data_IF_630302678731
#
_entry.id   IF_630302678731
#
_cell.length_a   1.000
_cell.length_b   1.000
_cell.length_c   1.000
_cell.angle_alpha   90.00
_cell.angle_beta   90.00
_cell.angle_gamma   90.00
#
_symmetry.space_group_name_H-M   'P 1'
#
loop_
_entity.id
_entity.type
_entity.pdbx_description
1 polymer ?
#
# COMPACT_ATOMS: atom_id res chain seq x y z
N UNK A 1 11.89 -15.14 -11.85
CA UNK A 1 11.95 -14.23 -11.06
C UNK A 1 11.20 -15.01 -9.79
N UNK A 2 12.52 -14.12 -8.55
CA UNK A 2 12.63 -14.70 -7.28
C UNK A 2 11.10 -14.73 -6.44
N UNK A 3 10.56 -15.81 -5.63
CA UNK A 3 9.13 -15.14 -5.03
C UNK A 3 10.09 -14.42 -4.05
N UNK A 4 8.99 -13.18 -3.88
CA UNK A 4 8.86 -12.45 -2.43
C UNK A 4 7.95 -13.02 -1.31
N UNK A 5 7.00 -13.14 -1.76
CA UNK A 5 5.94 -13.16 -0.90
C UNK A 5 5.21 -14.59 -0.91
N UNK A 6 4.81 -15.57 -0.80
CA UNK A 6 3.99 -16.43 -0.72
C UNK A 6 3.28 -17.25 0.23
N UNK A 7 1.56 -17.28 0.00
CA UNK A 7 0.91 -17.84 0.50
C UNK A 7 0.48 -18.71 -0.17
N UNK A 8 0.00 -19.73 1.21
CA UNK A 8 -0.29 -21.00 1.31
C UNK A 8 -1.39 -21.49 2.15
N UNK A 9 -2.32 -22.12 1.64
CA UNK A 9 -3.99 -22.16 2.39
C UNK A 9 -4.39 -21.44 2.76
N UNK A 10 -4.07 -20.07 2.66
CA UNK A 10 -5.03 -18.63 3.73
C UNK A 10 -6.11 -19.47 3.85
N UNK A 11 -6.51 -19.15 5.01
CA UNK A 11 -8.25 -19.44 5.26
C UNK A 11 -8.31 -18.12 6.43
N UNK A 12 -9.64 -17.33 6.29
CA UNK A 12 -10.02 -16.45 7.41
C UNK A 12 -11.45 -16.57 7.50
N UNK A 13 -11.59 -16.72 8.63
CA UNK A 13 -13.23 -16.56 9.06
C UNK A 13 -13.17 -15.58 10.60
N UNK A 14 -14.13 -14.87 10.64
CA UNK A 14 -14.95 -14.01 11.55
C UNK A 14 -16.07 -14.46 11.93
N UNK A 15 -16.45 -14.94 13.15
CA UNK A 15 -17.39 -15.87 13.91
C UNK A 15 -17.47 -17.18 12.67
N UNK A 16 -18.70 -16.92 12.66
CA UNK A 16 -19.48 -17.66 11.66
C UNK A 16 -18.82 -17.27 10.13
N UNK A 17 -18.54 -16.23 10.04
CA UNK A 17 -18.84 -15.58 8.27
C UNK A 17 -17.13 -16.27 7.91
N UNK A 18 -17.19 -16.94 6.93
CA UNK A 18 -16.13 -17.19 6.55
C UNK A 18 -15.68 -16.03 5.59
N UNK A 19 -14.44 -15.45 5.46
CA UNK A 19 -14.29 -14.40 4.46
C UNK A 19 -13.47 -14.95 3.04
N UNK A 20 -12.64 -16.03 3.26
CA UNK A 20 -11.87 -16.81 2.34
C UNK A 20 -11.43 -18.67 3.05
N UNK A 21 -11.33 -19.03 1.93
CA UNK A 21 -10.47 -20.37 2.08
C UNK A 21 -9.47 -21.26 1.02
N UNK A 22 -8.62 -21.57 1.80
CA UNK A 22 -7.39 -22.16 1.33
C UNK A 22 -6.72 -20.93 -0.15
N UNK A 23 -6.52 -19.71 0.24
CA UNK A 23 -5.89 -19.25 -1.13
C UNK A 23 -4.32 -19.58 -1.12
N UNK A 24 -3.97 -19.95 -1.96
CA UNK A 24 -2.58 -19.84 -2.31
C UNK A 24 -2.07 -19.25 -3.79
N UNK A 25 -1.03 -17.93 -3.74
CA UNK A 25 -0.38 -17.72 -4.46
C UNK A 25 1.27 -17.11 -4.67
N UNK A 26 2.01 -16.81 -5.18
CA UNK A 26 3.06 -16.14 -5.10
C UNK A 26 3.14 -14.85 -5.42
N UNK A 27 4.13 -13.81 -5.10
CA UNK A 27 4.36 -12.58 -5.77
C UNK A 27 5.47 -12.43 -5.74
N UNK A 28 5.82 -12.25 -6.94
CA UNK A 28 7.85 -12.11 -7.21
C UNK A 28 8.33 -10.75 -6.58
N UNK A 29 9.76 -10.71 -6.92
CA UNK A 29 10.23 -9.30 -6.11
C UNK A 29 10.31 -7.93 -7.60
N UNK A 30 10.09 -6.97 -7.59
CA UNK A 30 9.97 -6.33 -8.46
C UNK A 30 8.65 -6.21 -9.02
N UNK A 31 7.79 -7.09 -8.71
CA UNK A 31 6.35 -6.95 -9.49
C UNK A 31 5.38 -6.07 -9.17
N UNK A 32 4.46 -5.76 -10.01
CA UNK A 32 3.14 -5.33 -9.77
C UNK A 32 2.24 -6.31 -9.26
N UNK A 33 1.89 -6.54 -8.77
CA UNK A 33 0.22 -7.88 -8.22
C UNK A 33 -1.10 -6.95 -7.95
N UNK A 34 -1.90 -8.11 -8.51
CA UNK A 34 -3.25 -7.13 -8.54
C UNK A 34 -4.38 -8.17 -7.65
N UNK A 35 -4.51 -7.42 -6.67
CA UNK A 35 -5.73 -8.18 -6.24
C UNK A 35 -6.93 -7.87 -6.91
N UNK A 36 -7.87 -8.78 -7.37
CA UNK A 36 -9.01 -8.12 -7.83
C UNK A 36 -10.46 -9.07 -6.86
N UNK A 37 -11.37 -8.31 -7.07
CA UNK A 37 -12.39 -9.02 -6.65
C UNK A 37 -13.47 -7.76 -6.30
N UNK A 38 -14.78 -8.31 -6.04
CA UNK A 38 -16.29 -7.01 -6.02
C UNK A 38 -16.09 -6.63 -4.16
N UNK A 39 -17.11 -5.67 -3.77
CA UNK A 39 -16.57 -4.88 -2.35
C UNK A 39 -17.46 -5.99 -1.80
N UNK A 40 -16.51 -6.24 -0.53
CA UNK A 40 -16.60 -7.21 0.59
C UNK A 40 -16.18 -8.63 0.48
N UNK A 41 -14.90 -8.70 -0.81
CA UNK A 41 -14.86 -9.97 -1.02
C UNK A 41 -13.46 -10.56 -0.19
N UNK A 42 -12.87 -9.72 1.04
CA UNK A 42 -11.97 -9.56 2.12
C UNK A 42 -10.54 -9.49 1.52
N UNK A 43 -11.07 -8.28 0.12
CA UNK A 43 -9.44 -7.55 -0.06
C UNK A 43 -8.73 -7.13 1.32
N UNK A 44 -9.67 -6.21 1.49
CA UNK A 44 -9.03 -5.40 3.03
C UNK A 44 -8.26 -6.21 4.09
N UNK A 45 -9.03 -7.52 4.57
CA UNK A 45 -8.59 -8.46 5.00
C UNK A 45 -7.30 -9.35 4.68
N UNK A 46 -7.12 -9.40 3.56
CA UNK A 46 -6.10 -10.00 3.11
C UNK A 46 -4.73 -9.02 3.32
N UNK A 47 -5.24 -8.03 2.25
CA UNK A 47 -3.93 -6.83 2.31
C UNK A 47 -3.53 -6.97 4.13
N UNK A 48 -4.37 -6.62 5.24
CA UNK A 48 -4.04 -6.65 6.53
C UNK A 48 -3.40 -7.88 7.09
N UNK A 49 -3.91 -8.91 6.64
CA UNK A 49 -3.07 -10.24 6.78
C UNK A 49 -1.92 -9.91 6.53
N UNK A 50 -1.47 -9.99 5.26
CA UNK A 50 -0.01 -9.94 4.16
C UNK A 50 0.90 -8.74 5.07
N UNK A 51 -0.23 -7.72 5.63
CA UNK A 51 1.38 -7.13 6.79
C UNK A 51 1.38 -6.76 8.02
N UNK A 52 1.04 -8.23 8.20
CA UNK A 52 0.50 -8.20 9.23
C UNK A 52 0.23 -8.11 10.61
N UNK A 53 -1.24 -7.33 10.44
CA UNK A 53 -2.02 -6.19 11.19
C UNK A 53 -3.32 -6.88 11.43
N UNK A 54 -3.36 -8.48 10.60
CA UNK A 54 -4.59 -9.04 11.47
C UNK A 54 -3.55 -10.60 11.48
N UNK A 55 -3.18 -11.32 12.87
CA UNK A 55 -2.32 -12.60 12.98
C UNK A 55 -3.47 -13.71 13.63
N UNK A 56 -4.91 -13.48 13.23
CA UNK A 56 -5.53 -14.55 14.05
C UNK A 56 -5.86 -15.25 12.43
N UNK A 57 -5.12 -16.65 11.78
CA UNK A 57 -5.80 -16.48 10.28
C UNK A 57 -4.96 -18.15 10.37
N UNK A 58 -5.49 -19.00 8.99
CA UNK A 58 -5.32 -20.29 9.26
C UNK A 58 -4.09 -20.30 8.03
N UNK A 59 -2.99 -20.81 7.85
CA UNK A 59 -2.11 -21.15 6.73
C UNK A 59 -1.20 -20.36 7.00
N UNK A 60 -0.23 -20.53 5.90
CA UNK A 60 1.09 -19.71 6.41
C UNK A 60 1.53 -18.74 4.98
N UNK A 61 2.30 -17.67 5.73
CA UNK A 61 2.68 -16.86 4.26
C UNK A 61 3.85 -16.53 4.83
N UNK A 62 5.16 -16.33 3.85
CA UNK A 62 6.42 -16.30 3.75
C UNK A 62 6.88 -15.19 2.78
N UNK A 63 7.83 -14.52 3.71
CA UNK A 63 8.21 -13.29 2.84
C UNK A 63 9.85 -13.44 2.54
N UNK A 64 10.35 -13.71 1.67
CA UNK A 64 11.94 -14.14 1.65
C UNK A 64 12.17 -15.64 2.06
N UNK A 65 11.29 -16.35 2.00
CA UNK A 65 11.04 -17.87 2.50
C UNK A 65 11.15 -17.97 4.27
N UNK A 66 10.99 -17.06 4.63
CA UNK A 66 10.92 -16.54 6.52
C UNK A 66 9.68 -16.51 6.69
N UNK A 67 8.76 -17.74 7.52
CA UNK A 67 7.19 -17.43 7.77
C UNK A 67 7.27 -15.99 8.31
N UNK A 68 5.83 -15.63 8.21
CA UNK A 68 6.12 -14.04 9.09
C UNK A 68 5.42 -14.41 10.33
N UNK A 69 5.45 -14.88 11.03
CA UNK A 69 4.50 -15.44 11.71
C UNK A 69 6.27 -14.97 12.56
N UNK A 70 7.40 -16.02 12.64
CA UNK A 70 8.75 -15.79 13.03
C UNK A 70 9.55 -14.47 12.29
N UNK A 71 8.81 -12.91 12.11
CA UNK A 71 9.39 -11.60 11.90
C UNK A 71 10.02 -11.25 13.47
N UNK A 72 10.92 -10.56 13.06
CA UNK A 72 11.56 -9.42 14.01
C UNK A 72 11.37 -8.58 13.52
N UNK A 73 11.59 -7.14 14.41
CA UNK A 73 11.38 -5.92 13.97
C UNK A 73 12.20 -4.92 12.32
N UNK A 74 12.59 -5.77 12.26
CA UNK A 74 13.59 -5.86 10.77
C UNK A 74 12.73 -5.75 9.91
N UNK A 75 11.87 -6.54 9.50
CA UNK A 75 11.20 -6.94 8.55
C UNK A 75 9.92 -5.69 8.21
N UNK A 76 9.29 -5.22 9.50
CA UNK A 76 8.25 -4.27 9.52
C UNK A 76 8.85 -2.69 8.67
N UNK A 77 10.25 -2.78 8.66
CA UNK A 77 10.58 -1.80 7.92
C UNK A 77 10.74 -1.80 6.51
N UNK A 78 10.32 -3.35 6.06
CA UNK A 78 10.64 -3.54 4.66
C UNK A 78 8.95 -3.78 3.63
N UNK A 79 7.94 -3.85 4.59
CA UNK A 79 6.88 -3.53 4.03
C UNK A 79 5.28 -2.13 4.81
N UNK A 80 5.59 -1.88 3.75
CA UNK A 80 4.02 -0.39 4.04
C UNK A 80 2.72 -0.87 3.19
N UNK A 81 1.90 -0.46 4.55
CA UNK A 81 0.53 -0.83 4.25
C UNK A 81 -0.18 0.79 4.02
N UNK A 82 -0.66 0.76 2.81
CA UNK A 82 -1.76 2.02 2.77
C UNK A 82 -3.04 1.84 2.90
N UNK A 83 -3.58 1.93 4.04
CA UNK A 83 -5.39 1.71 4.05
C UNK A 83 -5.88 2.63 2.71
N UNK A 84 -7.50 1.88 2.51
CA UNK A 84 -8.10 2.71 1.86
C UNK A 84 -8.29 4.19 2.37
N UNK A 85 -8.23 4.07 3.62
CA UNK A 85 -9.24 5.42 4.63
C UNK A 85 -7.58 5.94 5.05
N UNK A 86 -7.37 7.16 5.04
CA UNK A 86 -5.76 8.02 5.08
C UNK A 86 -5.92 8.09 7.01
N UNK A 87 -5.04 7.10 6.59
CA UNK A 87 -4.23 7.03 8.69
C UNK A 87 -3.20 8.42 9.10
N UNK A 88 -3.63 9.47 8.81
CA UNK A 88 -3.37 10.98 8.77
C UNK A 88 -3.63 11.24 10.65
N UNK A 89 -2.60 12.17 11.10
CA UNK A 89 -3.00 13.23 12.30
C UNK A 89 -4.19 14.51 11.72
N UNK A 90 -5.32 14.19 12.21
CA UNK A 90 -6.28 15.05 11.83
C UNK A 90 -6.35 16.32 12.51
N UNK A 91 -5.36 16.82 13.57
CA UNK A 91 -5.02 17.76 14.24
C UNK A 91 -4.25 18.48 13.84
N UNK A 92 -2.97 17.75 12.93
CA UNK A 92 -1.85 18.48 12.41
C UNK A 92 -2.16 18.92 11.16
N UNK A 93 -1.10 20.03 10.61
CA UNK A 93 -1.30 20.17 9.05
C UNK A 93 -0.64 19.20 7.81
N UNK A 94 -0.96 19.42 6.74
CA UNK A 94 -0.53 18.63 5.96
C UNK A 94 1.09 18.49 5.53
N UNK A 95 1.87 19.61 5.92
CA UNK A 95 3.28 19.69 6.34
C UNK A 95 3.63 18.74 7.42
N UNK A 96 3.10 19.41 8.82
CA UNK A 96 3.72 18.37 9.97
C UNK A 96 3.30 17.12 9.66
N UNK A 97 2.06 16.64 9.47
CA UNK A 97 2.37 14.64 8.65
C UNK A 97 3.25 14.49 7.80
N UNK A 98 3.74 15.22 6.88
CA UNK A 98 4.47 14.73 5.81
C UNK A 98 6.15 14.80 6.78
N UNK A 99 6.55 16.07 7.45
CA UNK A 99 7.43 15.83 8.12
C UNK A 99 7.55 14.93 9.40
N UNK A 100 6.86 14.85 10.07
CA UNK A 100 6.62 13.97 11.30
C UNK A 100 6.96 12.49 10.43
N UNK A 101 6.45 12.00 9.26
CA UNK A 101 7.00 10.85 9.23
C UNK A 101 7.90 10.56 7.91
N UNK A 102 8.55 11.67 7.55
CA UNK A 102 9.83 11.70 6.57
C UNK A 102 10.71 11.37 7.91
N UNK A 103 11.10 12.16 9.32
CA UNK A 103 11.61 11.63 10.07
C UNK A 103 11.72 10.28 11.17
N UNK A 104 10.70 9.40 11.02
CA UNK A 104 10.43 7.88 10.69
C UNK A 104 11.11 7.57 10.11
N UNK A 105 10.68 7.68 8.98
CA UNK A 105 11.54 6.70 7.73
C UNK A 105 13.05 6.52 7.33
N UNK A 106 14.03 8.02 8.49
CA UNK A 106 15.16 8.34 8.60
C UNK A 106 15.58 8.12 7.09
N UNK A 107 15.50 8.19 5.70
CA UNK A 107 15.99 8.06 4.68
C UNK A 107 16.25 8.58 3.34
N UNK A 108 14.84 10.03 3.55
CA UNK A 108 15.19 10.58 2.27
C UNK A 108 14.89 12.15 2.27
N UNK A 109 15.94 12.08 0.95
CA UNK A 109 16.46 13.68 0.75
C UNK A 109 15.46 14.77 0.61
N UNK A 110 15.61 15.43 0.65
CA UNK A 110 14.51 17.07 0.64
C UNK A 110 13.74 16.97 -0.41
N UNK A 111 14.96 16.96 -2.03
CA UNK A 111 14.31 17.00 -3.08
C UNK A 111 13.09 15.88 -3.20
N UNK A 112 13.37 15.01 -3.14
CA UNK A 112 11.98 13.97 -3.17
C UNK A 112 10.58 14.26 -2.16
N UNK A 113 10.73 14.70 -0.99
CA UNK A 113 9.48 15.11 -0.50
C UNK A 113 8.79 16.02 -1.73
N UNK A 114 10.00 17.24 -2.38
CA UNK A 114 9.14 18.41 -2.85
C UNK A 114 9.16 17.40 -4.64
N UNK A 115 9.48 16.72 -4.83
CA UNK A 115 8.72 16.02 -6.06
C UNK A 115 7.52 15.62 -6.02
N UNK A 116 7.20 15.06 -5.11
CA UNK A 116 5.91 14.60 -4.99
C UNK A 116 5.00 15.14 -4.44
N UNK A 117 5.44 15.99 -3.49
CA UNK A 117 4.30 17.11 -3.34
C UNK A 117 3.82 17.96 -4.71
N UNK A 118 4.85 18.25 -5.68
CA UNK A 118 4.57 18.74 -7.37
C UNK A 118 3.39 17.38 -7.63
N UNK A 119 4.26 16.37 -8.23
CA UNK A 119 3.65 15.36 -8.21
C UNK A 119 2.20 15.00 -8.03
N UNK A 120 1.75 15.68 -6.63
CA UNK A 120 0.29 15.26 -6.69
C UNK A 120 -0.61 16.59 -6.34
N UNK A 121 0.14 17.63 -6.50
CA UNK A 121 -0.53 18.93 -6.72
C UNK A 121 -0.82 19.40 -5.50
N UNK A 122 -0.55 19.53 -4.14
CA UNK A 122 -0.82 19.68 -2.97
C UNK A 122 -0.34 20.86 -2.52
N UNK A 123 0.57 21.59 -2.73
CA UNK A 123 1.50 22.46 -2.26
C UNK A 123 0.61 23.63 -1.51
N UNK A 124 -0.44 23.85 -2.15
CA UNK A 124 -1.45 25.27 -1.58
C UNK A 124 -2.20 24.63 -0.62
N UNK A 125 -2.07 23.41 -0.04
CA UNK A 125 -2.85 22.64 1.51
C UNK A 125 -2.34 22.40 2.30
N UNK A 126 -0.81 22.26 2.35
CA UNK A 126 0.58 21.64 3.32
C UNK A 126 0.08 22.70 4.21
N UNK A 127 -0.17 24.02 4.82
CA UNK A 127 -0.33 24.48 6.07
C UNK A 127 -1.87 24.49 6.52
N UNK A 128 -2.67 23.57 5.98
CA UNK A 128 -3.88 23.52 6.50
C UNK A 128 -3.93 22.13 7.10
N UNK A 129 -4.97 22.02 8.58
CA UNK A 129 -5.46 20.45 8.57
C UNK A 129 -5.52 19.95 8.27
N UNK A 130 -5.15 18.35 8.33
CA UNK A 130 -5.46 17.50 7.99
C UNK A 130 -7.53 17.07 8.14
N UNK A 131 -8.26 17.37 9.01
CA UNK A 131 -9.43 17.36 9.32
C UNK A 131 -10.02 18.56 8.40
N UNK A 132 -9.35 19.60 8.11
CA UNK A 132 -10.13 20.35 7.15
C UNK A 132 -10.34 20.41 5.24
N UNK A 133 -9.18 19.22 5.73
CA UNK A 133 -8.97 18.68 3.77
C UNK A 133 -10.16 17.58 3.28
N UNK A 134 -10.08 17.92 2.24
CA UNK A 134 -11.38 16.92 1.61
C UNK A 134 -10.71 15.41 1.43
N UNK A 135 -11.50 14.18 1.22
CA UNK A 135 -10.77 13.14 1.22
C UNK A 135 -9.81 12.96 0.35
N UNK A 136 -9.98 13.58 -1.09
CA UNK A 136 -8.89 13.15 -2.04
C UNK A 136 -7.60 14.02 -1.48
N UNK A 137 -7.17 15.45 -1.19
CA UNK A 137 -6.75 15.64 -0.68
C UNK A 137 -5.79 14.51 0.62
N UNK A 138 -6.41 14.30 1.50
CA UNK A 138 -5.65 13.56 2.64
C UNK A 138 -5.85 12.05 2.07
N UNK A 139 -6.10 11.59 0.73
CA UNK A 139 -5.79 10.44 -0.22
C UNK A 139 -4.23 11.00 -0.49
N UNK A 140 -3.87 11.88 -1.61
CA UNK A 140 -2.84 12.58 -1.85
C UNK A 140 -1.57 12.67 -1.09
N UNK A 141 -1.75 13.32 0.20
CA UNK A 141 -0.89 13.47 1.42
C UNK A 141 -0.49 11.88 1.74
N UNK A 142 -1.60 10.84 2.11
CA UNK A 142 -0.87 9.70 2.34
C UNK A 142 -0.28 8.47 1.18
N UNK A 143 -0.58 8.86 0.16
CA UNK A 143 0.83 8.24 -0.62
C UNK A 143 1.90 8.79 -0.84
N UNK A 144 2.00 10.17 -0.34
CA UNK A 144 3.40 11.36 -0.01
C UNK A 144 4.28 10.10 0.62
N UNK A 145 3.34 10.14 1.70
CA UNK A 145 4.06 9.68 3.38
C UNK A 145 4.33 8.21 2.67
N UNK A 146 3.57 7.32 1.90
CA UNK A 146 3.50 5.97 1.55
C UNK A 146 4.95 6.04 1.10
N UNK A 147 5.17 7.09 -0.32
CA UNK A 147 6.52 6.43 -0.55
C UNK A 147 7.30 7.43 -0.34
N UNK A 148 7.66 7.85 0.94
CA UNK A 148 8.85 8.71 1.46
C UNK A 148 9.30 7.39 2.47
N UNK A 149 7.95 6.24 2.84
CA UNK A 149 8.86 5.43 3.81
C UNK A 149 9.60 4.50 2.52
N UNK A 150 9.73 4.96 1.84
CA UNK A 150 10.30 3.81 0.35
C UNK A 150 10.99 2.27 0.53
N UNK A 151 9.36 1.59 1.09
CA UNK A 151 9.91 0.48 1.63
C UNK A 151 10.31 -0.49 -0.01
N UNK A 152 10.59 -1.89 0.39
CA UNK A 152 10.42 -3.01 -0.41
C UNK A 152 8.99 -3.53 -1.00
N UNK A 153 8.20 -3.45 -0.51
CA UNK A 153 7.10 -3.68 -0.57
C UNK A 153 5.75 -2.35 0.02
N UNK A 154 4.82 -2.58 -1.05
CA UNK A 154 4.07 -1.20 -0.83
C UNK A 154 2.87 -2.27 -1.12
N UNK A 155 1.93 -2.60 -0.14
CA UNK A 155 0.63 -2.72 -0.28
C UNK A 155 -0.66 -1.87 0.09
N UNK A 156 -1.25 -1.37 -1.12
CA UNK A 156 -1.89 -0.58 -1.42
C UNK A 156 -3.75 -1.20 -1.50
N UNK A 157 -4.38 -0.36 -0.36
CA UNK A 157 -5.81 -0.85 -0.55
C UNK A 157 -6.35 0.48 -1.07
N UNK A 158 -7.27 0.41 -2.14
CA UNK A 158 -7.74 0.93 -2.76
C UNK A 158 -7.12 2.33 -2.84
N UNK A 159 -5.52 2.37 -3.86
CA UNK A 159 -5.35 3.52 -3.82
C UNK A 159 -5.75 4.86 -4.74
N UNK A 160 -6.82 4.21 -5.67
CA UNK A 160 -7.22 5.51 -6.43
C UNK A 160 -8.39 6.00 -5.88
N UNK A 161 -9.10 5.47 -5.17
CA UNK A 161 -10.19 6.21 -4.43
C UNK A 161 -10.12 7.79 -4.03
N UNK A 162 -10.98 8.47 -4.68
CA UNK A 162 -11.07 10.31 -4.18
C UNK A 162 -10.39 10.84 -5.27
N UNK A 163 -9.38 9.87 -6.00
CA UNK A 163 -8.33 10.54 -6.98
C UNK A 163 -9.54 11.45 -8.35
N UNK A 164 -8.34 12.36 -8.36
CA UNK A 164 -9.32 12.87 -10.03
C UNK A 164 -7.86 12.32 -11.39
N UNK A 165 -7.93 12.47 -12.22
CA UNK A 165 -7.62 11.84 -13.69
C UNK A 165 -6.31 12.47 -13.13
N UNK A 166 -5.87 13.65 -13.53
CA UNK A 166 -4.56 13.77 -13.22
C UNK A 166 -3.73 13.34 -11.81
N UNK A 167 -4.73 13.00 -10.83
CA UNK A 167 -4.02 12.43 -9.57
C UNK A 167 -3.49 10.83 -10.01
N UNK A 168 -4.58 10.27 -10.73
CA UNK A 168 -4.39 8.82 -10.74
C UNK A 168 -3.13 8.41 -12.09
N UNK A 169 -2.50 9.82 -13.37
CA UNK A 169 -1.86 9.31 -13.71
C UNK A 169 -0.22 9.72 -12.95
N UNK A 170 -0.29 10.29 -12.02
CA UNK A 170 0.91 11.09 -11.81
C UNK A 170 0.85 9.55 -10.98
N UNK A 171 0.25 9.40 -9.76
CA UNK A 171 0.21 7.94 -9.10
C UNK A 171 0.83 7.10 -9.67
N UNK A 172 0.49 6.46 -11.03
CA UNK A 172 0.78 5.51 -11.99
C UNK A 172 2.27 5.72 -12.75
N UNK A 173 2.55 6.82 -12.87
CA UNK A 173 4.23 7.12 -13.49
C UNK A 173 5.45 6.95 -11.83
N UNK A 174 4.37 7.34 -10.48
CA UNK A 174 5.41 7.13 -9.56
C UNK A 174 5.42 5.26 -8.93
N UNK A 175 4.60 4.77 -9.06
CA UNK A 175 4.21 3.65 -8.70
C UNK A 175 5.37 3.01 -9.99
N UNK A 176 5.05 3.36 -11.47
CA UNK A 176 6.14 2.37 -12.23
C UNK A 176 7.31 3.14 -11.89
N UNK A 177 7.91 3.95 -11.41
CA UNK A 177 9.02 4.72 -11.60
C UNK A 177 10.22 3.81 -9.99
N UNK A 178 9.16 3.35 -8.94
CA UNK A 178 9.34 3.07 -7.57
C UNK A 178 9.55 1.38 -7.94
N UNK A 179 9.06 0.47 -9.11
CA UNK A 179 8.99 -0.53 -9.46
C UNK A 179 10.31 -0.95 -10.23
N UNK A 180 10.46 -0.25 -11.26
CA UNK A 180 11.93 -0.18 -12.04
C UNK A 180 13.28 0.11 -10.82
N UNK A 181 12.97 1.15 -9.70
CA UNK A 181 13.80 1.05 -8.63
C UNK A 181 13.85 -0.23 -7.64
N UNK A 182 12.96 -0.95 -7.86
CA UNK A 182 13.20 -2.43 -7.48
C UNK A 182 11.83 -2.64 -6.31
N UNK A 183 11.23 -1.57 -5.60
CA UNK A 183 9.67 -1.86 -5.46
C UNK A 183 9.17 -2.73 -6.14
N UNK A 184 8.24 -3.23 -4.89
CA UNK A 184 7.44 -4.48 -5.51
C UNK A 184 5.64 -4.15 -4.77
N UNK A 185 4.71 -3.92 -5.71
CA UNK A 185 3.77 -3.86 -5.45
C UNK A 185 2.23 -4.38 -5.26
N UNK A 186 1.87 -4.18 -4.05
CA UNK A 186 0.27 -5.22 -4.12
C UNK A 186 -0.84 -4.75 -3.95
N UNK A 187 -1.20 -4.64 -4.94
CA UNK A 187 -2.28 -3.34 -5.42
C UNK A 187 -3.75 -4.21 -5.53
N UNK A 188 -4.93 -3.70 -3.93
CA UNK A 188 -6.07 -3.99 -4.52
C UNK A 188 -6.89 -3.11 -5.01
N UNK A 189 -7.70 -3.04 -6.42
CA UNK A 189 -8.35 -2.26 -6.88
C UNK A 189 -9.48 -2.39 -7.60
N UNK A 190 -10.75 -2.41 -7.36
CA UNK A 190 -12.28 -2.40 -8.38
C UNK A 190 -11.90 -1.36 -9.82
N UNK A 191 -11.29 -0.92 -9.83
CA UNK A 191 -11.02 -0.28 -11.13
C UNK A 191 -10.28 -0.82 -12.45
N UNK A 192 -10.09 -0.39 -13.59
CA UNK A 192 -9.37 -0.70 -14.36
C UNK A 192 -7.88 -0.01 -14.71
N UNK A 193 -7.65 0.89 -13.41
CA UNK A 193 -6.48 2.00 -13.52
C UNK A 193 -5.16 0.82 -13.36
N UNK A 194 -5.46 -0.41 -12.42
CA UNK A 194 -4.24 -0.65 -12.20
C UNK A 194 -3.55 -1.60 -13.91
N UNK A 195 -4.91 -2.14 -14.66
CA UNK A 195 -4.58 -2.29 -15.83
C UNK A 195 -3.39 -1.96 -16.96
N UNK A 196 -3.06 -0.48 -15.76
CA UNK A 196 -2.36 0.84 -17.04
C UNK A 196 -1.12 0.13 -16.95
N UNK A 197 -0.10 -0.49 -15.19
CA UNK A 197 0.79 -0.18 -14.90
C UNK A 197 1.40 -1.93 -15.71
N UNK A 198 0.74 -2.47 -16.54
CA UNK A 198 0.89 -3.57 -16.69
C UNK A 198 1.33 -5.16 -15.79
N UNK A 199 0.23 -5.31 -14.90
CA UNK A 199 0.84 -5.91 -13.65
C UNK A 199 1.21 -7.21 -14.26
N UNK A 200 1.87 -7.72 -13.52
CA UNK A 200 2.73 -9.09 -13.63
C UNK A 200 2.40 -10.40 -13.33
N UNK A 201 1.56 -10.30 -12.43
CA UNK A 201 0.27 -11.26 -12.05
C UNK A 201 -1.20 -10.75 -11.22
N UNK A 202 -1.81 -11.33 -11.04
CA UNK A 202 -3.53 -10.88 -10.47
C UNK A 202 -3.63 -12.19 -9.92
N UNK A 203 -4.41 -11.75 -8.58
CA UNK A 203 -5.11 -12.92 -8.00
C UNK A 203 -6.72 -12.38 -7.82
N UNK A 204 -7.81 -12.89 -7.80
CA UNK A 204 -8.96 -12.92 -7.67
C UNK A 204 -9.23 -13.78 -6.97
N UNK A 205 -10.39 -12.38 -5.77
CA UNK A 205 -10.98 -13.26 -4.64
C UNK A 205 -12.78 -13.18 -4.83
#
# INVERSE_FOLDING_TARGET
MKTLLKIVALEKQYDENLVFTSLSFNISEKSIFWIKGINGSGKTTLMKIISSQIEDYEGDIYYSEKNVREWDHTIYNEIFYLPPSPNLYGSLSARENIDFFSKIFISQKSNKITDLINAFNVETYLDKRINQLSDGIKKKISLIVAFLANPKVLIFDEPYSYLDADSVESLNQIIDEYNKNGATFLISDNSSFVSVLNPTGFFEL
#
